data_IF_653761972023
#
_entry.id   IF_653761972023
#
_cell.length_a   1.000
_cell.length_b   1.000
_cell.length_c   1.000
_cell.angle_alpha   90.00
_cell.angle_beta   90.00
_cell.angle_gamma   90.00
#
_symmetry.space_group_name_H-M   'P 1'
#
loop_
_entity.id
_entity.type
_entity.pdbx_description
1 polymer ?
#
# COMPACT_ATOMS: atom_id res chain seq x y z
N UNK A 1 19.88 14.94 46.77
CA UNK A 1 18.56 14.65 47.37
C UNK A 1 17.48 15.70 46.46
N UNK A 2 17.76 17.47 46.92
CA UNK A 2 17.05 18.72 46.73
C UNK A 2 16.90 18.81 45.49
N UNK A 3 17.84 17.85 44.34
CA UNK A 3 17.27 18.59 42.90
C UNK A 3 16.67 17.62 42.22
N UNK A 4 15.76 16.54 43.04
CA UNK A 4 14.52 15.71 42.18
C UNK A 4 13.18 16.93 42.52
N UNK A 5 13.40 17.29 44.11
CA UNK A 5 12.07 18.13 44.38
C UNK A 5 11.84 19.27 43.69
N UNK A 6 12.76 20.00 43.18
CA UNK A 6 12.21 20.93 42.17
C UNK A 6 11.63 20.49 40.54
N UNK A 7 11.63 19.53 40.32
CA UNK A 7 11.53 18.91 39.18
C UNK A 7 10.08 18.48 39.00
N UNK A 8 9.29 18.44 40.08
CA UNK A 8 8.00 17.51 40.59
C UNK A 8 7.58 18.74 40.67
N UNK A 9 7.61 19.99 41.24
CA UNK A 9 6.65 21.27 41.57
C UNK A 9 6.75 21.95 39.85
N UNK A 10 7.21 21.70 38.90
CA UNK A 10 7.09 22.87 37.97
C UNK A 10 6.28 22.30 36.38
N UNK A 11 5.62 20.54 36.84
CA UNK A 11 4.73 20.59 35.96
C UNK A 11 3.35 19.92 36.50
N UNK A 12 2.44 20.16 36.16
CA UNK A 12 1.51 19.94 37.22
C UNK A 12 1.13 18.13 36.58
N UNK A 13 0.80 17.03 37.59
CA UNK A 13 0.87 15.80 37.12
C UNK A 13 -0.24 15.34 36.25
N UNK A 14 -1.73 16.65 36.09
CA UNK A 14 -2.55 16.52 35.02
C UNK A 14 -2.24 16.67 33.30
N UNK A 15 -0.90 17.53 33.58
CA UNK A 15 -0.24 17.95 32.27
C UNK A 15 0.80 17.39 31.55
N UNK A 16 1.22 16.17 32.63
CA UNK A 16 2.58 15.69 32.54
C UNK A 16 2.07 14.13 31.74
N UNK A 17 1.04 13.85 31.65
CA UNK A 17 0.37 12.57 30.32
C UNK A 17 0.78 13.36 28.52
N UNK A 18 0.14 14.35 29.06
CA UNK A 18 0.09 15.15 27.54
C UNK A 18 1.53 15.54 26.89
N UNK A 19 2.26 15.72 27.64
CA UNK A 19 3.45 16.83 27.28
C UNK A 19 4.35 15.31 27.23
N UNK A 20 4.24 14.39 27.94
CA UNK A 20 5.21 12.80 27.56
C UNK A 20 4.10 12.66 26.25
N UNK A 21 3.24 12.77 25.51
CA UNK A 21 2.50 11.96 24.21
C UNK A 21 3.06 13.05 23.32
N UNK A 22 2.89 14.57 23.40
CA UNK A 22 3.71 15.28 22.55
C UNK A 22 4.90 15.12 22.30
N UNK A 23 5.66 14.50 23.61
CA UNK A 23 7.38 14.30 23.21
C UNK A 23 7.48 12.99 21.93
N UNK A 24 6.66 12.39 22.50
CA UNK A 24 6.61 10.83 21.54
C UNK A 24 6.44 11.06 20.35
N UNK A 25 5.38 11.92 20.11
CA UNK A 25 5.00 12.42 18.69
C UNK A 25 6.16 13.13 18.10
N UNK A 26 6.83 14.12 18.25
CA UNK A 26 7.80 14.61 18.11
C UNK A 26 9.23 13.32 17.54
N UNK A 27 9.10 12.68 18.49
CA UNK A 27 10.21 12.15 18.21
C UNK A 27 9.84 11.25 16.95
N UNK A 28 8.79 10.22 16.36
CA UNK A 28 8.21 9.79 15.62
C UNK A 28 8.11 10.68 14.26
N UNK A 29 8.25 11.57 14.26
CA UNK A 29 8.26 12.73 13.00
C UNK A 29 9.77 12.82 12.92
N UNK A 30 10.87 12.82 13.41
CA UNK A 30 12.20 13.27 13.08
C UNK A 30 12.78 11.61 12.84
N UNK A 31 12.13 10.39 13.40
CA UNK A 31 12.63 9.02 12.31
C UNK A 31 11.93 8.82 11.95
N UNK A 32 11.02 9.12 10.90
CA UNK A 32 10.43 9.21 9.82
C UNK A 32 11.83 9.16 8.54
N UNK A 33 12.16 8.02 8.25
CA UNK A 33 12.87 7.67 6.99
C UNK A 33 11.81 7.46 6.08
N UNK A 34 11.33 8.77 5.11
CA UNK A 34 10.46 8.30 4.12
C UNK A 34 10.89 7.69 3.20
N UNK A 35 10.53 6.15 2.98
CA UNK A 35 11.26 5.28 2.24
C UNK A 35 10.89 5.66 0.66
N UNK A 36 12.05 6.20 0.10
CA UNK A 36 11.62 6.70 -1.32
C UNK A 36 11.55 5.61 -1.88
N UNK A 37 10.70 5.61 -2.28
CA UNK A 37 10.25 4.14 -3.28
C UNK A 37 10.93 4.76 -4.43
N UNK A 38 12.05 3.90 -5.42
CA UNK A 38 12.65 4.43 -6.61
C UNK A 38 11.13 4.28 -7.39
N UNK A 39 11.15 6.00 -8.32
CA UNK A 39 9.50 5.82 -9.09
C UNK A 39 9.98 4.94 -10.23
N UNK A 40 10.64 3.96 -10.38
CA UNK A 40 10.04 2.81 -11.58
C UNK A 40 9.55 2.18 -10.62
N UNK A 41 9.73 1.58 -9.26
CA UNK A 41 8.76 0.73 -8.47
C UNK A 41 7.36 1.19 -8.32
N UNK A 42 7.06 2.19 -8.49
CA UNK A 42 5.88 3.09 -8.16
C UNK A 42 5.11 3.44 -9.53
N UNK A 43 5.73 3.17 -10.65
CA UNK A 43 5.43 2.90 -11.95
C UNK A 43 4.96 1.49 -12.04
N UNK A 44 5.75 0.65 -11.68
CA UNK A 44 4.93 -1.19 -11.80
C UNK A 44 3.91 -0.81 -10.52
N UNK A 45 4.03 -0.94 -9.95
CA UNK A 45 3.14 -0.64 -8.59
C UNK A 45 1.23 0.36 -9.48
N UNK A 46 1.88 1.53 -10.54
CA UNK A 46 0.83 1.94 -10.86
C UNK A 46 -0.06 1.07 -11.97
N UNK A 47 0.75 0.48 -12.71
CA UNK A 47 0.14 0.03 -13.44
C UNK A 47 -0.34 -1.53 -13.80
N UNK A 48 0.07 -2.17 -12.29
CA UNK A 48 -0.10 -3.23 -11.74
C UNK A 48 -1.67 -2.77 -11.01
N UNK A 49 -2.05 -1.52 -10.40
CA UNK A 49 -2.91 -1.04 -10.46
C UNK A 49 -4.67 -0.84 -11.15
N UNK A 50 -3.85 -0.42 -12.09
CA UNK A 50 -4.68 -0.51 -13.59
C UNK A 50 -5.35 -1.40 -14.11
N UNK A 51 -4.30 -2.26 -14.28
CA UNK A 51 -4.70 -3.70 -14.86
C UNK A 51 -5.57 -4.44 -13.86
N UNK A 52 -5.41 -4.60 -12.28
CA UNK A 52 -5.78 -5.38 -11.65
C UNK A 52 -7.82 -4.87 -11.58
N UNK A 53 -7.75 -3.18 -11.06
CA UNK A 53 -8.82 -2.50 -11.72
C UNK A 53 -9.80 -2.63 -12.21
N UNK A 54 -8.78 -2.83 -14.13
CA UNK A 54 -9.44 -2.96 -14.96
C UNK A 54 -9.86 -4.32 -15.29
N UNK A 55 -9.21 -5.32 -15.00
CA UNK A 55 -9.35 -7.05 -15.00
C UNK A 55 -11.07 -6.94 -13.89
N UNK A 56 -11.13 -6.56 -13.01
CA UNK A 56 -11.81 -6.84 -11.81
C UNK A 56 -13.13 -6.46 -12.66
N UNK A 57 -13.45 -5.18 -13.06
CA UNK A 57 -14.52 -4.53 -12.96
C UNK A 57 -14.87 -5.27 -14.40
N UNK A 58 -14.21 -5.80 -16.02
CA UNK A 58 -14.73 -6.36 -16.88
C UNK A 58 -15.19 -7.63 -16.76
N UNK A 59 -14.52 -8.30 -15.82
CA UNK A 59 -14.59 -9.92 -15.29
C UNK A 59 -15.96 -10.29 -14.35
N UNK A 60 -16.14 -8.58 -13.48
CA UNK A 60 -17.53 -8.62 -12.86
C UNK A 60 -18.41 -8.20 -13.62
N UNK A 61 -18.23 -7.55 -14.82
CA UNK A 61 -19.16 -7.26 -15.91
C UNK A 61 -20.21 -8.15 -16.24
N UNK A 62 -19.24 -9.24 -16.25
CA UNK A 62 -19.18 -10.84 -17.25
C UNK A 62 -20.16 -11.58 -16.48
N UNK A 63 -19.37 -12.10 -15.50
CA UNK A 63 -19.37 -13.16 -14.48
C UNK A 63 -20.23 -12.75 -13.60
N UNK A 64 -20.34 -11.47 -12.65
CA UNK A 64 -21.38 -11.18 -11.78
C UNK A 64 -20.75 -11.60 -10.42
N UNK A 65 -19.65 -12.16 -10.61
CA UNK A 65 -18.91 -12.99 -9.21
C UNK A 65 -17.55 -12.20 -8.78
N UNK A 66 -17.64 -11.44 -7.94
CA UNK A 66 -16.79 -10.50 -7.09
C UNK A 66 -15.93 -11.44 -7.04
N UNK A 67 -15.52 -12.77 -6.31
CA UNK A 67 -14.62 -13.22 -6.53
C UNK A 67 -13.98 -13.64 -7.02
N UNK A 68 -14.21 -14.03 -8.55
CA UNK A 68 -13.61 -14.52 -9.67
C UNK A 68 -13.20 -13.21 -9.91
N UNK A 69 -13.89 -12.03 -10.15
CA UNK A 69 -13.29 -10.95 -11.07
C UNK A 69 -11.61 -10.58 -10.22
N UNK A 70 -12.04 -10.87 -8.84
CA UNK A 70 -10.42 -9.94 -7.58
C UNK A 70 -9.46 -11.24 -8.75
N UNK A 71 -9.67 -12.51 -8.30
CA UNK A 71 -8.45 -13.41 -8.70
C UNK A 71 -7.89 -13.20 -9.93
N UNK A 72 -9.03 -13.16 -11.04
CA UNK A 72 -8.22 -12.24 -12.15
C UNK A 72 -7.48 -11.78 -12.60
N UNK A 73 -8.11 -10.37 -11.57
CA UNK A 73 -7.69 -8.97 -11.48
C UNK A 73 -6.03 -9.31 -10.83
N UNK A 74 -5.81 -10.28 -9.58
CA UNK A 74 -4.50 -10.67 -9.43
C UNK A 74 -4.03 -10.78 -10.38
N UNK A 75 -4.33 -12.22 -10.60
CA UNK A 75 -3.83 -13.30 -11.83
C UNK A 75 -3.10 -12.53 -12.50
N UNK A 76 -3.66 -11.67 -13.93
CA UNK A 76 -3.51 -11.08 -14.92
C UNK A 76 -2.91 -9.95 -14.97
N UNK A 77 -2.18 -8.99 -13.94
CA UNK A 77 -1.34 -8.15 -13.15
C UNK A 77 -0.26 -8.84 -12.84
N UNK A 78 -0.32 -9.79 -12.03
CA UNK A 78 1.07 -10.60 -11.97
C UNK A 78 1.39 -10.96 -13.00
N UNK A 79 1.04 -11.56 -14.14
CA UNK A 79 1.19 -12.27 -15.51
C UNK A 79 2.00 -11.34 -16.33
N UNK A 80 1.30 -9.86 -16.39
CA UNK A 80 2.05 -8.94 -16.95
C UNK A 80 3.10 -8.85 -16.31
N UNK A 81 3.61 -8.45 -15.18
CA UNK A 81 4.70 -8.34 -14.35
C UNK A 81 5.80 -9.16 -14.70
N UNK A 82 5.16 -10.79 -14.65
CA UNK A 82 6.22 -11.78 -15.17
C UNK A 82 6.19 -11.68 -16.57
N UNK A 83 5.85 -11.28 -17.57
CA UNK A 83 5.76 -11.30 -18.89
C UNK A 83 7.14 -10.42 -19.16
N UNK A 84 6.75 -8.85 -18.53
CA UNK A 84 8.22 -7.92 -18.89
C UNK A 84 9.24 -8.34 -18.31
N UNK A 85 9.32 -9.06 -16.93
CA UNK A 85 10.64 -9.31 -16.22
C UNK A 85 11.33 -10.07 -17.20
N UNK A 86 10.36 -11.31 -18.18
CA UNK A 86 10.99 -12.57 -18.91
C UNK A 86 11.86 -12.15 -20.21
N UNK A 87 10.97 -10.57 -20.59
CA UNK A 87 11.37 -9.92 -21.60
C UNK A 87 12.95 -8.79 -21.91
N UNK A 88 13.02 -8.79 -20.03
CA UNK A 88 13.54 -7.23 -20.02
C UNK A 88 15.24 -8.68 -19.58
N UNK A 89 14.89 -9.52 -18.98
CA UNK A 89 16.09 -10.65 -18.83
C UNK A 89 16.34 -10.70 -20.31
N UNK A 90 15.64 -11.12 -21.15
CA UNK A 90 15.99 -11.35 -22.42
C UNK A 90 17.24 -10.77 -23.80
N UNK A 91 16.32 -9.28 -22.99
CA UNK A 91 16.91 -8.43 -23.73
C UNK A 91 17.90 -7.35 -23.21
N UNK A 92 18.05 -7.40 -21.91
CA UNK A 92 19.04 -6.79 -20.50
C UNK A 92 19.87 -7.06 -19.99
N UNK A 93 19.00 -9.06 -19.96
CA UNK A 93 20.28 -9.46 -18.70
C UNK A 93 19.91 -9.46 -17.52
N UNK A 94 18.99 -8.46 -16.87
CA UNK A 94 18.37 -8.14 -15.38
C UNK A 94 16.73 -8.66 -15.69
N UNK A 95 16.58 -9.76 -13.95
CA UNK A 95 15.13 -9.45 -14.09
C UNK A 95 15.27 -9.02 -12.17
N UNK A 96 14.07 -7.63 -12.77
CA UNK A 96 14.00 -7.02 -11.26
C UNK A 96 13.01 -7.97 -10.51
N UNK A 97 13.05 -8.96 -9.22
CA UNK A 97 11.74 -9.56 -9.18
C UNK A 97 10.94 -8.67 -8.12
N UNK A 98 11.60 -7.31 -7.54
CA UNK A 98 11.13 -6.13 -7.07
C UNK A 98 9.54 -5.65 -8.01
N UNK A 99 10.07 -5.29 -9.33
CA UNK A 99 9.06 -4.65 -9.95
C UNK A 99 8.05 -5.65 -10.54
N UNK A 100 8.25 -7.00 -10.34
CA UNK A 100 7.14 -7.86 -10.55
C UNK A 100 6.35 -8.16 -9.21
N UNK A 101 7.27 -7.85 -7.79
CA UNK A 101 6.35 -7.45 -6.87
C UNK A 101 5.14 -6.47 -6.47
N UNK A 102 6.12 -5.37 -6.78
CA UNK A 102 5.44 -3.84 -6.98
C UNK A 102 4.37 -3.84 -7.90
N UNK A 103 4.28 -4.91 -9.40
CA UNK A 103 3.37 -5.19 -10.24
C UNK A 103 2.15 -5.71 -9.75
N UNK A 104 2.60 -6.35 -8.83
CA UNK A 104 1.64 -7.47 -8.43
C UNK A 104 0.96 -7.24 -6.98
N UNK A 105 1.51 -6.37 -6.28
CA UNK A 105 1.27 -5.34 -5.62
C UNK A 105 -0.07 -4.54 -5.44
N UNK A 106 0.16 -3.57 -6.42
CA UNK A 106 -0.63 -2.57 -7.75
C UNK A 106 -1.64 -3.77 -7.81
N UNK A 107 -1.66 -4.34 -8.38
CA UNK A 107 -2.63 -5.60 -9.18
C UNK A 107 -3.71 -5.24 -8.03
N UNK A 108 -3.23 -5.79 -6.55
CA UNK A 108 -3.99 -6.81 -5.72
C UNK A 108 -4.37 -5.28 -5.13
N UNK A 109 -4.32 -4.03 -5.12
CA UNK A 109 -4.63 -2.94 -4.31
C UNK A 109 -5.63 -2.50 -5.68
N UNK A 110 -5.28 -2.84 -6.52
CA UNK A 110 -6.42 -1.90 -7.78
C UNK A 110 -7.58 -2.92 -7.38
N UNK A 111 -7.48 -4.48 -7.50
CA UNK A 111 -8.96 -5.38 -7.35
C UNK A 111 -9.11 -5.03 -6.46
N UNK A 112 -9.26 -4.77 -5.13
CA UNK A 112 -9.64 -4.70 -4.05
C UNK A 112 -10.56 -3.50 -3.71
N UNK A 113 -9.76 -2.51 -4.82
CA UNK A 113 -10.90 -1.09 -4.58
C UNK A 113 -11.90 -1.33 -5.32
N UNK A 114 -12.04 -1.68 -6.75
CA UNK A 114 -12.84 -1.79 -7.13
C UNK A 114 -13.82 -3.19 -6.44
N UNK A 115 -13.86 -4.29 -6.10
CA UNK A 115 -14.80 -5.21 -5.19
C UNK A 115 -15.08 -3.77 -4.01
N UNK A 116 -14.59 -2.97 -3.20
CA UNK A 116 -14.92 -2.61 -2.05
C UNK A 116 -16.01 -1.57 -2.90
N UNK A 117 -16.15 -0.84 -3.93
CA UNK A 117 -16.90 0.09 -4.65
C UNK A 117 -18.21 -0.52 -5.19
N UNK A 118 -17.56 -1.82 -5.71
CA UNK A 118 -18.98 -2.70 -6.24
C UNK A 118 -20.06 -3.24 -4.47
N UNK A 119 -19.44 -3.61 -3.54
CA UNK A 119 -19.90 -3.92 -2.46
C UNK A 119 -20.74 -3.17 -1.97
N UNK A 120 -20.38 -1.55 -1.66
CA UNK A 120 -21.14 -0.40 -1.64
C UNK A 120 -22.18 -0.28 -2.38
N UNK A 121 -22.49 -0.50 -4.20
CA UNK A 121 -23.24 -0.35 -4.71
C UNK A 121 -24.18 -1.23 -4.51
N UNK A 122 -24.14 -2.35 -4.47
CA UNK A 122 -24.73 -3.83 -3.60
C UNK A 122 -25.64 -3.59 -2.43
N UNK A 123 -25.30 -2.91 -1.78
CA UNK A 123 -26.04 -2.39 -0.55
C UNK A 123 -27.30 -0.67 -0.94
N UNK A 124 -27.05 -0.61 -1.65
CA UNK A 124 -28.00 0.75 -1.77
C UNK A 124 -29.15 -0.04 -2.88
N UNK A 125 -28.85 -1.36 -2.99
CA UNK A 125 -30.25 -1.43 -4.05
C UNK A 125 -30.80 -2.44 -2.60
#
# INVERSE_FOLDING_TARGET
MFKYLIFQTAVPHKKLPLLLFIGMFFVTITTAKGQLVQQDKLMHFGVGTVIGAGTTGVVYGITKNKTKAVIWGIGLSTLAGITKEIIDHNDYGKADTGDMVATTLGGVFGSFSVKIILDKKRRRR
#
